data_IF_002501803666
#
_entry.id   IF_002501803666
#
_cell.length_a   1.000
_cell.length_b   1.000
_cell.length_c   1.000
_cell.angle_alpha   90.00
_cell.angle_beta   90.00
_cell.angle_gamma   90.00
#
_symmetry.space_group_name_H-M   'P 1'
#
loop_
_entity.id
_entity.type
_entity.pdbx_description
1 polymer ?
#
# COMPACT_ATOMS: atom_id res chain seq x y z
N UNK A 1 10.68 -6.05 1.44
CA UNK A 1 11.03 -6.24 2.68
C UNK A 1 10.27 -5.44 3.23
N UNK A 2 9.90 -5.86 5.05
CA UNK A 2 9.00 -4.95 5.70
C UNK A 2 8.96 -3.78 5.49
N UNK A 3 7.77 -3.23 5.56
CA UNK A 3 7.72 -1.81 4.95
C UNK A 3 6.45 -0.88 6.25
N UNK A 4 7.20 0.04 6.64
CA UNK A 4 6.58 0.74 7.97
C UNK A 4 5.31 1.32 7.61
N UNK A 5 4.17 1.52 8.46
CA UNK A 5 3.03 2.79 8.14
C UNK A 5 3.16 3.75 7.04
N UNK A 6 2.53 3.61 6.09
CA UNK A 6 2.75 4.59 4.88
C UNK A 6 1.53 4.68 4.34
N UNK A 7 0.75 6.17 4.27
CA UNK A 7 0.13 6.36 3.48
C UNK A 7 0.16 6.20 1.75
N UNK A 8 -0.47 5.12 0.89
CA UNK A 8 -0.69 5.53 -0.66
C UNK A 8 -1.49 5.84 -1.18
N UNK A 9 -1.21 6.42 -2.68
CA UNK A 9 -1.36 7.52 -3.28
C UNK A 9 -3.18 6.90 -3.38
N UNK A 10 -3.01 5.86 -3.50
CA UNK A 10 -4.94 5.52 -3.82
C UNK A 10 -5.40 4.53 -2.12
N UNK A 11 -5.13 6.27 -1.46
CA UNK A 11 -6.30 6.31 -0.50
C UNK A 11 -6.24 5.43 0.99
N UNK A 12 -5.07 4.17 0.56
CA UNK A 12 -4.70 3.13 1.70
C UNK A 12 -3.83 3.24 2.61
N UNK A 13 -4.06 2.79 3.96
CA UNK A 13 -2.37 3.52 4.65
C UNK A 13 -2.31 1.59 4.70
N UNK A 14 -0.76 1.20 4.28
CA UNK A 14 -0.47 -0.12 4.41
C UNK A 14 1.01 0.06 4.81
N UNK A 15 1.24 -1.60 5.48
CA UNK A 15 2.74 -2.13 6.63
C UNK A 15 2.74 -2.72 6.07
N UNK A 16 3.61 -3.60 6.40
CA UNK A 16 4.00 -4.89 6.59
C UNK A 16 5.13 -5.44 7.41
N UNK A 17 4.99 -6.71 8.39
CA UNK A 17 5.98 -6.94 9.12
C UNK A 17 6.20 -8.15 9.49
N UNK A 18 6.71 -9.01 10.08
CA UNK A 18 7.09 -10.17 10.25
C UNK A 18 6.40 -10.78 11.66
N UNK A 19 6.05 -11.54 12.00
CA UNK A 19 5.38 -12.34 13.45
C UNK A 19 6.83 -13.41 13.83
N UNK A 20 6.81 -13.64 14.94
CA UNK A 20 8.37 -14.55 15.97
C UNK A 20 7.89 -15.86 15.11
N UNK A 21 7.20 -16.33 14.42
CA UNK A 21 7.47 -17.70 13.36
C UNK A 21 7.48 -17.79 11.98
N UNK A 22 8.19 -16.13 11.32
CA UNK A 22 8.49 -15.96 10.32
C UNK A 22 7.73 -15.39 8.92
N UNK A 23 6.16 -15.60 9.58
CA UNK A 23 5.21 -15.64 8.52
C UNK A 23 5.34 -13.82 8.71
N UNK A 24 5.32 -13.72 6.87
CA UNK A 24 4.82 -11.88 6.36
C UNK A 24 3.40 -11.67 6.82
N UNK A 25 3.12 -10.61 7.33
CA UNK A 25 2.06 -10.31 7.65
C UNK A 25 1.75 -8.83 6.75
N UNK A 26 0.79 -8.70 6.17
CA UNK A 26 0.42 -7.43 5.42
C UNK A 26 -0.87 -6.82 6.05
N UNK A 27 -0.64 -5.87 6.57
CA UNK A 27 -1.93 -4.52 6.66
C UNK A 27 -2.31 -3.54 5.96
N UNK A 28 -4.08 -3.52 5.67
CA UNK A 28 -4.11 -2.33 4.68
C UNK A 28 -5.27 -1.65 5.51
N UNK A 29 -5.59 -0.62 5.64
CA UNK A 29 -6.65 0.04 6.11
C UNK A 29 -6.95 1.48 5.02
N UNK A 30 -8.46 1.41 4.89
CA UNK A 30 -8.66 2.31 4.10
C UNK A 30 -8.57 3.69 5.11
N UNK A 31 -8.11 4.86 4.42
CA UNK A 31 -8.43 5.62 4.53
C UNK A 31 -9.46 6.97 4.26
N UNK A 32 -9.84 6.67 2.73
CA UNK A 32 -10.69 7.05 1.76
C UNK A 32 -10.98 6.41 0.93
N UNK A 33 -12.17 6.31 0.76
CA UNK A 33 -12.65 5.59 -0.35
C UNK A 33 -12.73 6.80 -1.84
N UNK A 34 -12.10 6.21 -2.90
CA UNK A 34 -11.35 6.73 -3.99
C UNK A 34 -12.99 6.17 -5.17
N UNK A 35 -12.89 7.10 -6.11
CA UNK A 35 -13.82 6.86 -7.50
C UNK A 35 -12.97 5.97 -8.77
N UNK A 36 -13.33 5.34 -9.39
CA UNK A 36 -12.33 4.64 -10.65
C UNK A 36 -11.39 5.61 -10.99
N UNK A 37 -12.13 6.81 -11.76
CA UNK A 37 -11.12 8.10 -12.02
C UNK A 37 -10.06 8.75 -11.17
N UNK A 38 -10.35 8.61 -9.84
CA UNK A 38 -9.52 9.09 -9.09
C UNK A 38 -8.56 7.86 -8.50
N UNK A 39 -8.45 6.64 -9.01
CA UNK A 39 -7.93 5.78 -8.79
C UNK A 39 -7.02 5.64 -10.19
N UNK A 40 -7.36 5.94 -11.56
CA UNK A 40 -6.37 5.97 -12.47
C UNK A 40 -5.45 7.01 -12.56
N UNK A 41 -5.91 7.82 -12.28
CA UNK A 41 -5.20 9.11 -12.29
C UNK A 41 -4.14 9.38 -10.82
N UNK A 42 -4.39 8.44 -9.65
CA UNK A 42 -3.47 8.05 -8.88
C UNK A 42 -2.26 6.81 -9.26
N UNK A 43 -2.50 6.18 -10.35
CA UNK A 43 -1.90 4.81 -10.83
C UNK A 43 -0.68 5.27 -12.25
N UNK A 44 -1.08 6.02 -12.71
CA UNK A 44 -0.28 7.20 -13.96
C UNK A 44 1.11 7.67 -12.95
N UNK A 45 1.54 7.59 -11.57
CA UNK A 45 2.45 8.25 -11.01
C UNK A 45 2.96 6.71 -10.21
N UNK A 46 2.46 5.58 -10.56
CA UNK A 46 3.47 4.60 -10.13
C UNK A 46 4.44 4.44 -11.01
N UNK A 47 5.73 4.67 -10.67
CA UNK A 47 6.94 3.65 -11.55
C UNK A 47 6.77 2.28 -10.85
N UNK A 48 6.77 1.29 -11.39
CA UNK A 48 7.16 0.22 -11.42
C UNK A 48 8.98 0.14 -11.20
N UNK A 49 9.59 -0.10 -10.28
CA UNK A 49 10.99 -0.42 -10.48
C UNK A 49 11.14 -1.59 -10.40
N UNK A 50 11.91 -2.26 -11.48
CA UNK A 50 12.87 -3.67 -11.19
C UNK A 50 13.12 -3.76 -10.11
N UNK A 51 12.97 -5.00 -9.64
CA UNK A 51 13.71 -5.30 -7.80
C UNK A 51 14.69 -6.36 -8.04
#
# INVERSE_FOLDING_TARGET
DERPPSDESHGSRQSSFRDPFGHRWMLSMQLRAMSIDELDAASDDFTVTDG
#
